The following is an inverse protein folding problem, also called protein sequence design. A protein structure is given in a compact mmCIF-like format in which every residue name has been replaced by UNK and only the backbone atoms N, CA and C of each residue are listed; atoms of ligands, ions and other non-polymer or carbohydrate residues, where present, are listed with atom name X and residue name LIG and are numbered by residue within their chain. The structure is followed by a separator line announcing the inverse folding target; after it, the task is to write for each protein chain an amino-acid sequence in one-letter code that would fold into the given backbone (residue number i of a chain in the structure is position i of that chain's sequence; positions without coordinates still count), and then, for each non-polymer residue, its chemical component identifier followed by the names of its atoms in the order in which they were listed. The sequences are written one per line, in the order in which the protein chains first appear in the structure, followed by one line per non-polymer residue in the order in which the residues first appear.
data_IF_531318492791
#
_entry.id   IF_531318492791
#
_cell.length_a   1.000
_cell.length_b   1.000
_cell.length_c   1.000
_cell.angle_alpha   90.00
_cell.angle_beta   90.00
_cell.angle_gamma   90.00
#
_symmetry.space_group_name_H-M   'P 1'
#
loop_
_entity.id
_entity.type
_entity.pdbx_description
1 polymer ?
#
# COMPACT_ATOMS: atom_id res chain seq x y z
N UNK A 1 -2.31 -0.41 15.08
CA UNK A 1 -0.44 -1.07 15.07
C UNK A 1 -1.26 -2.24 16.49
N UNK A 2 -1.08 -3.36 16.69
CA UNK A 2 -1.21 -4.93 17.50
C UNK A 2 0.16 -5.02 17.79
N UNK A 3 0.35 -5.31 19.96
CA UNK A 3 1.30 -6.51 19.66
C UNK A 3 1.04 -7.43 20.92
N UNK A 4 1.45 -8.56 20.40
CA UNK A 4 1.36 -9.56 20.83
C UNK A 4 1.95 -9.46 22.23
N UNK A 5 1.32 -10.51 23.45
CA UNK A 5 1.76 -10.82 24.95
C UNK A 5 1.80 -12.11 24.60
N UNK A 6 3.04 -12.69 25.80
CA UNK A 6 3.30 -13.88 25.91
C UNK A 6 2.27 -13.73 27.51
N UNK A 7 1.53 -15.08 27.29
CA UNK A 7 0.01 -15.59 28.23
C UNK A 7 1.03 -16.64 28.89
N UNK A 8 0.92 -17.00 30.37
CA UNK A 8 0.41 -17.78 31.20
C UNK A 8 0.74 -19.43 29.97
N UNK A 9 -0.25 -19.42 29.10
CA UNK A 9 -0.30 -20.24 28.76
C UNK A 9 0.11 -20.36 26.70
N UNK A 10 0.22 -19.47 26.62
CA UNK A 10 1.10 -19.21 25.28
C UNK A 10 2.65 -18.14 25.14
N UNK A 11 3.60 -18.59 24.36
CA UNK A 11 4.05 -17.59 24.53
C UNK A 11 4.28 -17.09 22.33
N UNK A 12 4.84 -16.03 22.43
CA UNK A 12 4.92 -15.10 21.02
C UNK A 12 6.13 -16.31 20.24
N UNK A 13 5.92 -16.59 19.41
CA UNK A 13 6.99 -16.81 18.40
C UNK A 13 6.53 -16.87 17.11
N UNK A 14 7.50 -17.18 16.14
CA UNK A 14 7.02 -16.81 14.81
C UNK A 14 5.83 -17.71 14.21
N UNK A 15 5.34 -18.84 14.54
CA UNK A 15 4.25 -19.42 14.50
C UNK A 15 3.33 -19.28 15.05
N UNK A 16 2.96 -18.67 16.05
CA UNK A 16 2.14 -17.99 16.55
C UNK A 16 1.45 -16.94 15.97
N UNK A 17 2.82 -15.88 15.66
CA UNK A 17 2.47 -14.53 14.79
C UNK A 17 1.67 -14.84 13.43
N UNK A 18 2.07 -15.97 12.85
CA UNK A 18 2.13 -16.25 11.51
C UNK A 18 0.55 -16.49 11.78
N UNK A 19 0.47 -17.48 12.58
CA UNK A 19 -1.64 -17.47 12.67
C UNK A 19 -2.11 -15.84 13.12
N UNK A 20 -1.75 -15.59 14.17
CA UNK A 20 -2.02 -13.99 14.14
C UNK A 20 -2.61 -13.68 13.04
N UNK A 21 -1.42 -13.51 12.40
CA UNK A 21 -1.77 -12.37 10.83
C UNK A 21 -2.87 -13.30 9.79
N UNK A 22 -2.98 -14.56 9.83
CA UNK A 22 -4.30 -15.46 9.07
C UNK A 22 -5.20 -14.86 9.75
N UNK A 23 -5.29 -15.04 10.79
CA UNK A 23 -6.66 -14.77 11.89
C UNK A 23 -6.92 -13.46 11.31
N UNK A 24 -6.24 -12.60 11.36
CA UNK A 24 -6.81 -11.24 11.03
C UNK A 24 -7.05 -10.70 9.93
N UNK A 25 -6.15 -11.41 8.64
CA UNK A 25 -6.90 -11.57 7.65
C UNK A 25 -8.40 -12.26 7.32
N UNK A 26 -8.59 -13.16 7.87
CA UNK A 26 -9.86 -14.00 7.47
C UNK A 26 -10.90 -12.78 8.18
N UNK A 27 -11.02 -11.96 9.56
CA UNK A 27 -11.42 -11.52 10.76
C UNK A 27 -11.89 -10.19 9.51
N UNK A 28 -10.24 -9.55 8.57
CA UNK A 28 -10.64 -8.18 8.17
C UNK A 28 -11.56 -8.61 6.91
N UNK A 29 -10.98 -9.52 5.94
CA UNK A 29 -11.75 -10.24 4.76
C UNK A 29 -13.41 -10.68 5.25
N UNK A 30 -13.62 -10.84 6.46
CA UNK A 30 -14.91 -11.20 7.29
C UNK A 30 -15.83 -9.83 6.78
N UNK A 31 -15.16 -8.71 7.31
CA UNK A 31 -15.73 -7.72 7.69
C UNK A 31 -16.19 -6.97 6.18
N UNK A 32 -16.12 -7.46 4.96
CA UNK A 32 -16.05 -7.16 4.02
C UNK A 32 -15.67 -6.00 3.24
N UNK A 33 -14.15 -5.25 4.10
CA UNK A 33 -13.25 -3.96 3.85
C UNK A 33 -12.31 -4.90 2.69
N UNK A 34 -12.53 -3.53 1.43
CA UNK A 34 -11.53 -4.25 0.37
C UNK A 34 -10.26 -3.46 0.79
N UNK A 35 -9.08 -4.35 0.34
CA UNK A 35 -7.33 -4.24 0.08
C UNK A 35 -7.15 -4.04 1.47
N UNK A 36 -7.43 -4.70 2.58
CA UNK A 36 -6.78 -4.61 3.76
C UNK A 36 -4.93 -4.71 3.40
N UNK A 37 -3.76 -3.90 4.40
CA UNK A 37 -3.11 -4.51 4.42
C UNK A 37 -2.50 -4.76 5.90
N UNK A 38 -2.36 -6.13 5.79
CA UNK A 38 -1.46 -6.89 7.07
C UNK A 38 -0.46 -7.50 7.00
N UNK A 39 0.35 -6.75 8.07
CA UNK A 39 1.66 -6.92 8.08
C UNK A 39 2.06 -7.24 9.28
N UNK A 40 3.14 -7.59 9.31
CA UNK A 40 3.96 -7.79 10.67
C UNK A 40 5.06 -6.99 10.78
N UNK A 41 5.27 -6.92 11.71
CA UNK A 41 6.40 -5.50 12.46
C UNK A 41 7.28 -6.03 13.48
N UNK A 42 8.62 -6.41 12.76
CA UNK A 42 9.49 -7.22 13.73
C UNK A 42 8.89 -8.42 14.56
N UNK A 43 9.64 -8.78 15.71
CA UNK A 43 8.94 -9.80 16.27
C UNK A 43 7.90 -10.47 16.71
N UNK A 44 6.97 -9.26 17.84
CA UNK A 44 6.38 -8.91 18.44
C UNK A 44 4.79 -8.28 17.47
N UNK A 45 4.88 -7.58 16.68
CA UNK A 45 3.91 -6.22 16.00
C UNK A 45 3.14 -6.63 14.98
N UNK A 46 1.87 -6.86 14.88
CA UNK A 46 1.13 -6.92 13.69
C UNK A 46 0.49 -4.75 13.31
N UNK A 47 0.99 -4.36 12.21
CA UNK A 47 0.04 -3.40 11.71
C UNK A 47 -0.76 -3.90 10.58
N UNK A 48 -1.74 -3.01 10.88
CA UNK A 48 -3.61 -3.47 10.31
C UNK A 48 -3.95 -2.14 9.71
N UNK A 49 -4.14 -1.97 8.66
CA UNK A 49 -4.34 -0.89 7.44
C UNK A 49 -5.84 -1.46 6.64
N UNK A 50 -7.10 -0.25 7.33
CA UNK A 50 -8.21 -1.05 6.72
C UNK A 50 -8.75 0.59 6.24
N UNK A 51 -8.70 0.27 4.89
CA UNK A 51 -9.01 1.54 4.05
C UNK A 51 -10.62 1.50 3.92
N UNK A 52 -11.38 2.42 3.99
CA UNK A 52 -12.31 2.57 3.34
C UNK A 52 -13.54 2.48 4.91
N UNK A 53 -12.80 1.96 5.82
CA UNK A 53 -13.89 1.76 7.31
C UNK A 53 -14.61 2.81 7.26
N UNK A 54 -16.39 2.63 7.90
CA UNK A 54 -17.07 3.24 8.11
C UNK A 54 -17.05 3.12 9.14
N UNK A 55 -17.39 2.18 10.26
CA UNK A 55 -17.30 2.42 11.66
C UNK A 55 -15.30 1.88 12.21
N UNK A 56 -14.76 2.65 12.31
CA UNK A 56 -13.46 2.55 13.25
C UNK A 56 -13.52 1.68 14.65
N UNK A 57 -13.97 2.29 15.14
CA UNK A 57 -14.56 1.54 16.83
C UNK A 57 -14.73 0.01 16.54
N UNK A 58 -15.97 -0.01 16.02
CA UNK A 58 -16.73 -1.76 15.90
C UNK A 58 -15.62 -2.62 15.00
N UNK A 59 -14.55 -1.97 13.74
CA UNK A 59 -13.90 -2.87 13.14
C UNK A 59 -12.50 -3.04 14.43
N UNK A 60 -12.07 -2.27 14.81
CA UNK A 60 -10.91 -2.35 16.14
C UNK A 60 -10.91 -3.52 17.14
N UNK A 61 -12.74 -3.26 17.50
CA UNK A 61 -13.26 -4.37 18.85
C UNK A 61 -13.55 -5.67 18.05
N UNK A 62 -13.91 -5.71 17.02
CA UNK A 62 -13.89 -6.80 16.22
C UNK A 62 -12.89 -7.51 16.07
N UNK A 63 -11.54 -6.77 15.46
CA UNK A 63 -10.42 -7.69 14.92
C UNK A 63 -9.19 -7.99 16.09
N UNK A 64 -9.70 -7.17 17.42
CA UNK A 64 -8.55 -6.85 18.50
C UNK A 64 -9.13 -8.17 19.42
N UNK A 65 -10.55 -8.97 19.53
CA UNK A 65 -10.77 -9.94 20.41
C UNK A 65 -10.16 -11.37 20.58
N UNK A 66 -9.63 -11.45 21.40
CA UNK A 66 -8.95 -13.25 21.51
C UNK A 66 -9.44 -14.41 20.82
N UNK A 67 -11.47 -13.87 21.39
CA UNK A 67 -11.82 -14.85 20.70
C UNK A 67 -11.89 -16.32 21.25
N UNK A 68 -11.69 -16.35 22.24
CA UNK A 68 -11.52 -18.06 23.22
C UNK A 68 -12.82 -18.24 23.61
N UNK A 69 -13.43 -19.00 22.36
CA UNK A 69 -14.91 -20.10 22.90
C UNK A 69 -14.95 -21.33 23.59
N UNK A 70 -15.46 -21.20 24.71
CA UNK A 70 -15.43 -22.20 25.72
C UNK A 70 -17.05 -22.63 26.11
N UNK A 71 -16.95 -24.09 26.00
CA UNK A 71 -18.37 -24.47 26.91
C UNK A 71 -17.92 -25.40 27.95
N UNK A 72 -18.58 -24.83 28.93
CA UNK A 72 -18.65 -25.36 30.32
C UNK A 72 -19.36 -26.00 30.71
N UNK A 73 -19.58 -27.57 31.53
CA UNK A 73 -20.27 -27.77 32.38
C UNK A 73 -21.07 -26.90 33.79
N UNK A 74 -21.70 -27.71 34.29
CA UNK A 74 -22.10 -26.98 35.72
C UNK A 74 -21.05 -27.07 36.81
N UNK A 75 -20.21 -27.67 36.32
CA UNK A 75 -18.48 -28.08 37.10
C UNK A 75 -17.83 -27.04 36.55
N UNK A 76 -17.89 -26.24 36.05
CA UNK A 76 -16.89 -25.51 35.65
C UNK A 76 -15.66 -26.40 34.37
N UNK A 77 -15.89 -27.69 34.09
CA UNK A 77 -14.75 -27.87 33.01
C UNK A 77 -15.24 -27.52 31.34
N UNK A 78 -14.30 -27.32 30.80
CA UNK A 78 -13.89 -26.56 29.63
C UNK A 78 -14.33 -28.02 28.59
N UNK A 79 -15.70 -28.21 28.01
CA UNK A 79 -15.63 -29.36 27.36
C UNK A 79 -15.63 -29.26 25.82
N UNK A 80 -15.98 -28.17 25.13
CA UNK A 80 -15.73 -27.82 24.11
C UNK A 80 -15.10 -26.51 23.69
N UNK A 81 -14.31 -26.19 22.71
CA UNK A 81 -13.61 -24.58 22.25
C UNK A 81 -13.85 -24.51 21.36
N UNK A 82 -13.18 -22.95 20.52
CA UNK A 82 -13.83 -22.51 19.20
C UNK A 82 -12.88 -23.55 18.35
N UNK A 83 -12.11 -24.49 18.99
CA UNK A 83 -11.08 -25.62 17.46
C UNK A 83 -12.28 -26.50 16.97
N UNK A 84 -13.18 -26.61 18.11
CA UNK A 84 -14.67 -27.88 17.23
C UNK A 84 -15.61 -27.30 16.27
N UNK A 85 -15.60 -26.00 16.37
CA UNK A 85 -16.33 -25.23 15.51
C UNK A 85 -15.75 -24.98 13.67
N UNK A 86 -16.95 -25.59 13.32
CA UNK A 86 -16.68 -25.55 11.81
C UNK A 86 -17.26 -23.95 10.93
N UNK A 87 -18.32 -23.70 11.39
CA UNK A 87 -18.62 -22.30 10.93
C UNK A 87 -19.71 -21.48 11.99
N UNK A 88 -19.86 -20.30 11.72
CA UNK A 88 -20.56 -19.23 12.61
C UNK A 88 -21.21 -18.56 11.87
N UNK A 89 -22.29 -18.29 11.76
CA UNK A 89 -23.11 -17.91 11.00
C UNK A 89 -24.43 -16.72 12.00
N UNK A 90 -24.58 -15.65 11.50
CA UNK A 90 -25.49 -15.02 12.02
C UNK A 90 -27.04 -14.76 11.34
N UNK A 91 -27.89 -14.69 12.21
CA UNK A 91 -29.31 -14.83 11.44
C UNK A 91 -30.38 -14.07 12.61
N UNK A 92 -31.36 -13.92 11.60
CA UNK A 92 -32.58 -13.24 12.53
C UNK A 92 -33.84 -14.68 12.77
N UNK A 93 -33.96 -15.16 14.09
CA UNK A 93 -34.89 -16.41 14.41
C UNK A 93 -36.12 -15.96 14.04
N UNK A 94 -36.91 -16.57 12.78
CA UNK A 94 -38.13 -15.93 12.29
C UNK A 94 -39.65 -16.37 13.10
N UNK A 95 -39.10 -16.99 14.41
CA UNK A 95 -40.13 -17.14 15.48
C UNK A 95 -40.16 -16.02 16.38
N UNK A 96 -39.03 -15.86 17.05
CA UNK A 96 -39.42 -14.75 18.09
C UNK A 96 -38.72 -13.40 17.76
N UNK A 97 -37.92 -13.37 16.45
CA UNK A 97 -36.82 -12.24 15.80
C UNK A 97 -35.91 -11.18 16.41
N UNK A 98 -35.51 -12.58 17.36
CA UNK A 98 -34.08 -12.55 17.91
C UNK A 98 -32.75 -12.46 17.01
N UNK A 99 -31.93 -11.89 17.04
CA UNK A 99 -31.17 -12.05 16.61
C UNK A 99 -29.98 -12.93 16.87
N UNK A 100 -29.56 -14.09 16.41
CA UNK A 100 -28.78 -15.54 16.91
C UNK A 100 -27.79 -15.36 15.93
N UNK A 101 -26.79 -16.33 16.45
CA UNK A 101 -25.69 -16.66 15.85
C UNK A 101 -25.80 -18.30 15.59
N UNK A 102 -25.69 -18.95 14.65
CA UNK A 102 -25.87 -20.43 14.06
C UNK A 102 -24.79 -20.55 14.30
N UNK A 103 -24.62 -21.92 15.02
CA UNK A 103 -22.93 -22.85 15.30
C UNK A 103 -22.89 -23.90 14.54
N UNK A 104 -21.89 -24.74 14.00
CA UNK A 104 -21.93 -25.63 12.89
C UNK A 104 -20.56 -26.29 13.39
N UNK A 105 -20.46 -27.37 14.33
CA UNK A 105 -19.76 -27.85 14.87
C UNK A 105 -19.08 -28.93 13.92
N UNK A 106 -17.70 -29.35 14.04
CA UNK A 106 -16.77 -30.73 13.52
C UNK A 106 -17.43 -31.55 13.92
N UNK A 107 -17.05 -32.85 12.97
CA UNK A 107 -17.72 -34.14 12.92
C UNK A 107 -17.53 -34.78 14.92
N UNK A 108 -16.51 -34.01 14.86
CA UNK A 108 -15.97 -34.68 16.32
C UNK A 108 -16.55 -33.59 17.69
N UNK A 109 -16.52 -32.28 17.09
CA UNK A 109 -17.36 -31.56 18.57
C UNK A 109 -18.61 -31.74 18.14
N UNK A 110 -19.45 -32.06 17.50
CA UNK A 110 -20.45 -32.56 17.18
C UNK A 110 -20.74 -33.82 18.33
N UNK A 111 -20.01 -34.54 18.04
CA UNK A 111 -19.84 -35.69 19.20
C UNK A 111 -19.63 -35.91 20.59
N UNK A 112 -18.85 -34.35 20.93
CA UNK A 112 -18.22 -34.07 22.01
C UNK A 112 -19.19 -33.17 22.78
N UNK A 113 -20.40 -32.18 21.22
CA UNK A 113 -21.64 -31.35 21.78
C UNK A 113 -22.69 -32.54 22.38
N UNK A 114 -23.09 -33.19 21.80
CA UNK A 114 -24.18 -34.66 21.85
C UNK A 114 -24.03 -35.26 23.57
N UNK A 115 -22.80 -35.51 23.62
CA UNK A 115 -22.49 -36.37 24.38
C UNK A 115 -22.31 -35.16 26.05
N UNK A 116 -22.10 -33.50 26.00
CA UNK A 116 -22.23 -32.73 26.82
C UNK A 116 -23.67 -32.20 26.95
N UNK A 117 -24.42 -32.84 25.70
CA UNK A 117 -26.24 -31.85 25.66
C UNK A 117 -26.67 -32.93 26.82
N UNK A 118 -26.53 -34.09 26.48
CA UNK A 118 -26.74 -35.66 27.08
C UNK A 118 -26.64 -35.75 28.01
N UNK A 119 -25.17 -35.40 28.50
CA UNK A 119 -25.10 -35.31 30.34
C UNK A 119 -25.72 -34.43 31.22
N UNK A 120 -25.90 -33.39 30.21
CA UNK A 120 -26.27 -32.20 31.12
C UNK A 120 -28.08 -31.77 31.16
N UNK A 121 -28.92 -32.62 30.52
CA UNK A 121 -30.32 -32.59 30.34
C UNK A 121 -31.08 -31.94 31.89
N UNK A 122 -31.79 -30.97 31.46
CA UNK A 122 -32.10 -30.22 32.92
C UNK A 122 -31.46 -29.16 33.43
N UNK A 123 -30.31 -29.27 33.04
CA UNK A 123 -28.62 -28.60 33.67
C UNK A 123 -28.34 -27.14 32.77
N UNK A 124 -27.76 -26.40 33.18
CA UNK A 124 -27.18 -25.60 32.27
C UNK A 124 -25.73 -25.57 31.66
N UNK A 125 -25.36 -25.38 30.49
CA UNK A 125 -24.51 -25.06 29.85
C UNK A 125 -23.88 -23.79 29.96
N UNK A 126 -22.81 -23.22 30.54
CA UNK A 126 -21.97 -22.39 29.99
C UNK A 126 -21.14 -21.87 28.97
N UNK A 127 -21.76 -20.96 28.04
CA UNK A 127 -21.15 -20.34 27.24
C UNK A 127 -20.07 -19.00 27.43
N UNK A 128 -18.91 -19.26 27.39
CA UNK A 128 -17.84 -17.82 27.44
C UNK A 128 -17.53 -17.55 26.19
N UNK A 129 -16.86 -16.53 26.15
CA UNK A 129 -15.84 -15.73 25.52
C UNK A 129 -15.20 -15.20 25.70
N UNK A 130 -13.37 -15.03 25.82
CA UNK A 130 -12.67 -14.85 26.56
C UNK A 130 -12.67 -14.70 27.93
N UNK A 131 -13.14 -15.65 28.15
CA UNK A 131 -13.69 -15.87 30.02
C UNK A 131 -15.17 -14.93 30.11
N UNK A 132 -15.60 -14.59 29.50
CA UNK A 132 -16.79 -13.95 30.02
C UNK A 132 -17.95 -14.64 29.59
N UNK A 133 -18.95 -14.82 30.28
CA UNK A 133 -20.25 -15.77 30.17
C UNK A 133 -21.64 -14.61 29.05
N UNK A 134 -20.79 -15.37 27.83
CA UNK A 134 -21.58 -14.90 27.05
C UNK A 134 -23.23 -15.28 27.13
N UNK A 135 -23.47 -16.24 26.99
CA UNK A 135 -25.07 -16.95 27.23
C UNK A 135 -24.60 -17.88 27.92
N UNK A 136 -25.86 -19.00 28.97
CA UNK A 136 -25.82 -20.01 29.91
C UNK A 136 -27.45 -20.61 29.63
N UNK A 137 -27.50 -21.20 28.60
CA UNK A 137 -29.04 -21.67 28.26
C UNK A 137 -28.70 -23.00 29.18
N UNK A 138 -30.52 -23.79 29.47
CA UNK A 138 -31.02 -24.74 29.66
C UNK A 138 -31.08 -25.41 29.08
N UNK A 139 -30.52 -26.69 29.21
CA UNK A 139 -30.52 -27.99 27.85
C UNK A 139 -31.63 -28.96 28.62
N UNK A 140 -32.58 -28.42 27.27
CA UNK A 140 -33.94 -29.25 27.56
C UNK A 140 -33.91 -30.69 27.13
N UNK A 141 -33.09 -30.97 26.16
CA UNK A 141 -33.10 -32.50 24.91
C UNK A 141 -32.06 -32.36 24.57
N UNK A 142 -30.81 -33.44 24.11
CA UNK A 142 -30.22 -33.83 23.84
C UNK A 142 -30.16 -33.38 22.11
N UNK A 143 -29.09 -33.08 21.98
CA UNK A 143 -28.54 -32.25 21.19
C UNK A 143 -27.85 -32.91 19.89
N UNK A 144 -28.13 -33.66 18.91
CA UNK A 144 -27.40 -34.76 18.15
C UNK A 144 -26.99 -34.28 16.65
N UNK A 145 -27.50 -33.29 16.54
CA UNK A 145 -27.43 -32.47 15.39
C UNK A 145 -26.20 -32.07 14.62
N UNK A 146 -25.68 -31.60 15.83
CA UNK A 146 -23.74 -31.07 15.63
C UNK A 146 -24.18 -29.39 15.23
N UNK A 147 -25.42 -28.71 15.54
CA UNK A 147 -26.21 -27.18 15.19
C UNK A 147 -26.38 -27.09 16.85
N UNK A 148 -25.60 -25.70 17.13
CA UNK A 148 -26.41 -25.05 18.59
C UNK A 148 -26.81 -23.60 18.15
N UNK A 149 -27.33 -22.61 18.54
CA UNK A 149 -28.02 -21.15 18.71
C UNK A 149 -27.43 -20.44 19.88
N UNK A 150 -26.41 -19.16 19.90
CA UNK A 150 -26.26 -18.66 20.48
C UNK A 150 -27.52 -17.08 20.25
N UNK A 151 -27.84 -16.88 21.10
CA UNK A 151 -28.72 -15.86 21.86
C UNK A 151 -28.58 -14.64 22.23
N UNK A 152 -28.87 -13.46 22.23
CA UNK A 152 -28.59 -12.54 23.64
C UNK A 152 -28.00 -10.97 22.87
N UNK A 153 -27.62 -11.09 21.24
CA UNK A 153 -26.75 -9.92 21.00
C UNK A 153 -28.44 -9.30 20.24
N UNK A 154 -27.79 -8.02 21.14
CA UNK A 154 -28.73 -7.04 20.79
C UNK A 154 -29.11 -6.39 19.16
N UNK A 155 -28.65 -6.30 18.38
CA UNK A 155 -28.20 -6.01 17.10
C UNK A 155 -28.13 -6.98 16.33
N UNK A 156 -28.36 -6.65 14.92
CA UNK A 156 -28.07 -7.96 14.11
C UNK A 156 -26.30 -8.10 13.98
N UNK A 157 -26.07 -6.55 13.64
CA UNK A 157 -24.68 -5.70 13.44
C UNK A 157 -23.19 -6.95 14.73
N UNK A 158 -23.84 -6.92 16.18
CA UNK A 158 -23.62 -7.43 17.09
C UNK A 158 -23.15 -9.05 16.82
N UNK A 159 -24.30 -9.66 16.11
CA UNK A 159 -24.23 -11.10 15.91
C UNK A 159 -23.61 -11.77 14.83
N UNK A 160 -23.37 -10.22 13.83
CA UNK A 160 -23.06 -10.79 12.68
C UNK A 160 -21.11 -10.34 13.11
N UNK A 161 -20.61 -9.40 14.05
CA UNK A 161 -19.28 -9.51 14.25
C UNK A 161 -18.73 -10.60 15.17
N UNK A 162 -20.07 -10.89 16.07
CA UNK A 162 -20.02 -12.15 17.05
C UNK A 162 -19.34 -13.62 16.10
N UNK A 163 -20.23 -13.79 14.99
CA UNK A 163 -20.02 -14.57 13.81
C UNK A 163 -18.65 -14.79 13.29
N UNK A 164 -17.98 -13.81 12.72
CA UNK A 164 -16.85 -13.10 12.02
C UNK A 164 -15.43 -13.72 13.26
N UNK A 165 -15.93 -13.49 14.32
CA UNK A 165 -14.94 -13.44 15.05
C UNK A 165 -14.85 -15.48 15.37
N UNK A 166 -16.32 -16.05 15.59
CA UNK A 166 -15.86 -17.62 16.05
C UNK A 166 -15.49 -18.19 14.82
N UNK A 167 -15.46 -17.59 13.89
CA UNK A 167 -15.68 -18.42 12.18
C UNK A 167 -13.90 -18.18 12.04
N UNK A 168 -13.59 -17.12 12.09
CA UNK A 168 -11.93 -17.05 12.04
C UNK A 168 -11.27 -17.68 13.32
N UNK A 169 -11.87 -17.63 14.66
CA UNK A 169 -10.89 -18.84 15.46
C UNK A 169 -10.65 -17.46 16.11
N UNK A 170 -10.07 -18.45 17.28
CA UNK A 170 -9.17 -17.71 18.26
C UNK A 170 -7.91 -17.09 17.74
N UNK A 171 -7.40 -16.41 18.27
CA UNK A 171 -5.87 -16.07 18.48
C UNK A 171 -5.21 -16.73 19.32
N UNK A 172 -3.78 -17.03 18.86
CA UNK A 172 -2.99 -18.18 19.62
C UNK A 172 -2.16 -17.26 20.71
N UNK A 173 -2.47 -16.18 20.89
CA UNK A 173 -1.66 -14.97 21.84
C UNK A 173 -2.16 -13.86 21.91
N UNK A 174 -2.62 -13.45 23.66
CA UNK A 174 -3.52 -12.27 23.03
C UNK A 174 -2.80 -10.95 22.56
N UNK A 175 -3.17 -9.88 21.92
CA UNK A 175 -2.94 -8.99 21.10
C UNK A 175 -3.69 -7.39 22.12
N UNK A 176 -2.79 -6.59 22.10
CA UNK A 176 -3.28 -5.16 22.59
C UNK A 176 -3.06 -4.34 21.66
N UNK A 177 -4.06 -3.44 21.63
CA UNK A 177 -3.86 -2.46 20.84
C UNK A 177 -2.71 -1.43 20.90
N UNK A 178 -2.13 -1.06 20.68
CA UNK A 178 -0.90 -0.19 21.43
C UNK A 178 -0.67 0.85 20.42
N UNK A 179 -1.13 1.47 19.62
CA UNK A 179 -1.64 2.80 18.31
C UNK A 179 -2.51 2.67 17.39
N UNK A 180 -3.44 3.66 17.46
CA UNK A 180 -4.56 3.74 16.21
C UNK A 180 -4.80 5.01 15.59
N UNK A 181 -4.05 5.24 14.78
CA UNK A 181 -4.58 6.39 14.04
C UNK A 181 -5.81 6.10 12.43
N UNK A 182 -6.47 7.27 13.24
CA UNK A 182 -7.63 7.12 12.17
C UNK A 182 -7.83 8.37 11.49
N UNK A 183 -7.69 8.23 9.98
CA UNK A 183 -7.93 9.09 9.40
C UNK A 183 -9.27 9.33 8.92
N UNK A 184 -10.03 10.41 9.17
CA UNK A 184 -11.30 10.97 8.72
C UNK A 184 -11.37 11.08 7.05
N UNK A 185 -13.00 10.93 6.30
CA UNK A 185 -12.97 11.12 5.07
C UNK A 185 -12.68 12.63 4.63
N UNK A 186 -12.85 13.60 5.92
CA UNK A 186 -13.13 14.63 5.30
C UNK A 186 -11.52 15.46 5.30
N UNK A 187 -10.08 14.91 6.25
CA UNK A 187 -9.11 14.81 6.17
C UNK A 187 -8.15 13.73 4.87
N UNK A 188 -9.15 13.18 4.64
CA UNK A 188 -8.87 12.03 3.38
C UNK A 188 -9.04 12.95 2.09
N UNK A 189 -10.16 13.49 1.68
CA UNK A 189 -10.48 14.54 0.91
C UNK A 189 -10.13 15.95 0.31
N UNK A 190 -9.58 16.30 1.92
CA UNK A 190 -9.04 17.88 2.04
C UNK A 190 -7.38 17.48 1.50
N UNK A 191 -6.73 16.05 1.33
CA UNK A 191 -5.32 16.10 1.45
C UNK A 191 -5.50 15.46 0.24
N UNK A 192 -6.20 14.84 -0.35
CA UNK A 192 -6.88 14.64 -2.20
C UNK A 192 -6.83 16.24 -2.82
N UNK A 193 -7.62 16.41 -2.40
CA UNK A 193 -7.45 17.92 -3.38
C UNK A 193 -6.32 18.84 -3.62
N UNK A 194 -5.50 18.93 -1.85
CA UNK A 194 -4.30 19.78 -1.71
C UNK A 194 -3.24 19.07 -2.74
N UNK A 195 -3.44 17.51 -2.68
CA UNK A 195 -2.35 16.51 -3.71
C UNK A 195 -2.47 17.20 -5.27
N UNK A 196 -3.72 17.22 -5.39
CA UNK A 196 -4.35 17.40 -7.15
C UNK A 196 -3.91 18.85 -7.24
N UNK A 197 -3.85 19.94 -6.27
CA UNK A 197 -3.45 21.34 -6.57
C UNK A 197 -2.18 21.36 -6.41
N UNK A 198 -1.18 20.71 -6.08
CA UNK A 198 0.23 20.47 -5.95
C UNK A 198 0.42 19.79 -6.91
N UNK A 199 0.02 19.13 -7.06
CA UNK A 199 0.93 18.25 -8.71
C UNK A 199 0.43 19.13 -9.80
N UNK A 200 -1.20 19.98 -10.01
CA UNK A 200 -0.82 20.59 -10.89
C UNK A 200 0.22 21.97 -11.03
N UNK A 201 0.34 22.37 -9.93
CA UNK A 201 0.90 23.63 -9.83
C UNK A 201 2.45 23.55 -10.30
N UNK A 202 3.18 22.22 -9.62
CA UNK A 202 4.40 21.35 -9.87
C UNK A 202 4.23 21.26 -11.33
N UNK A 203 3.80 20.66 -11.71
CA UNK A 203 3.95 20.32 -13.19
C UNK A 203 3.96 21.36 -13.98
N UNK A 204 2.61 22.19 -13.50
CA UNK A 204 2.56 23.84 -15.13
C UNK A 204 4.05 24.34 -14.52
N UNK A 205 4.83 24.66 -13.24
CA UNK A 205 5.53 25.47 -13.21
C UNK A 205 7.12 24.71 -14.21
N UNK A 206 6.67 22.83 -14.08
CA UNK A 206 8.03 22.63 -14.77
C UNK A 206 7.60 22.55 -16.21
N UNK A 207 6.77 22.76 -16.78
CA UNK A 207 6.87 22.52 -18.18
C UNK A 207 6.67 24.42 -18.86
N UNK A 208 6.59 25.40 -17.48
CA UNK A 208 7.02 26.56 -18.30
C UNK A 208 8.01 26.93 -17.92
N UNK A 209 9.11 26.29 -16.98
CA UNK A 209 10.16 25.98 -16.83
C UNK A 209 11.11 25.64 -17.97
N UNK A 210 11.18 24.46 -18.62
CA UNK A 210 11.43 23.91 -19.89
C UNK A 210 11.59 24.52 -21.19
N UNK A 211 9.83 25.70 -21.56
CA UNK A 211 9.76 26.24 -22.33
C UNK A 211 10.72 27.58 -22.75
N UNK A 212 11.09 27.85 -21.56
CA UNK A 212 11.36 29.67 -21.46
C UNK A 212 12.77 29.11 -21.22
N UNK A 213 13.61 27.91 -20.39
CA UNK A 213 15.30 27.48 -20.90
C UNK A 213 15.27 27.08 -22.03
N UNK A 214 14.67 26.33 -22.52
CA UNK A 214 15.09 25.34 -23.23
C UNK A 214 14.34 24.82 -24.68
N UNK A 215 13.37 26.27 -24.93
CA UNK A 215 12.19 26.51 -26.02
C UNK A 215 12.36 25.52 -26.61
N UNK A 216 12.39 25.10 -28.19
CA UNK A 216 11.89 23.34 -28.62
C UNK A 216 12.43 22.60 -28.29
N UNK A 217 13.57 22.33 -27.47
CA UNK A 217 14.16 21.20 -26.70
C UNK A 217 13.08 21.08 -25.79
N UNK A 218 12.90 22.45 -24.96
CA UNK A 218 11.51 22.10 -23.72
C UNK A 218 10.61 21.43 -24.60
N UNK A 219 9.88 22.39 -25.40
CA UNK A 219 8.41 22.03 -25.50
C UNK A 219 8.61 19.87 -25.98
N UNK A 220 9.74 19.55 -26.57
CA UNK A 220 10.04 18.31 -26.99
C UNK A 220 9.62 17.63 -25.47
N UNK A 221 10.92 17.97 -24.16
CA UNK A 221 10.44 17.51 -23.30
C UNK A 221 9.86 17.58 -22.52
N UNK A 222 8.42 18.43 -22.73
CA UNK A 222 6.96 18.75 -22.22
C UNK A 222 6.44 17.90 -22.92
N UNK A 223 6.33 17.37 -24.38
CA UNK A 223 5.40 16.53 -24.33
C UNK A 223 6.03 14.99 -24.36
N UNK A 224 7.29 14.72 -24.18
CA UNK A 224 7.89 13.85 -23.13
C UNK A 224 7.29 13.36 -21.84
N UNK A 225 7.14 14.48 -21.32
CA UNK A 225 6.62 14.30 -19.70
C UNK A 225 5.19 14.58 -19.38
N UNK A 226 4.78 14.85 -20.52
CA UNK A 226 2.88 14.07 -20.62
C UNK A 226 3.12 13.09 -20.93
N UNK A 227 3.61 12.41 -21.99
CA UNK A 227 3.69 10.82 -22.08
C UNK A 227 3.86 9.88 -20.84
N UNK A 228 4.83 10.64 -20.63
CA UNK A 228 5.61 9.85 -19.04
C UNK A 228 4.37 10.25 -18.07
N UNK A 229 4.14 11.33 -17.45
CA UNK A 229 3.09 11.03 -16.51
C UNK A 229 1.80 10.54 -17.00
N UNK A 230 1.14 10.23 -18.16
CA UNK A 230 -0.10 9.14 -18.89
C UNK A 230 0.85 7.59 -18.79
N UNK A 231 2.06 7.23 -18.72
CA UNK A 231 1.94 5.70 -18.51
C UNK A 231 2.20 5.59 -17.39
N UNK A 232 2.93 6.43 -16.54
CA UNK A 232 3.36 6.27 -15.15
C UNK A 232 1.63 5.95 -14.64
N UNK A 233 0.27 6.94 -14.61
CA UNK A 233 -0.83 6.79 -14.02
C UNK A 233 -1.29 5.52 -14.97
N UNK A 234 -1.56 5.12 -16.01
CA UNK A 234 -1.71 4.07 -16.61
C UNK A 234 -1.31 2.34 -16.53
N UNK A 235 0.35 2.58 -16.02
CA UNK A 235 0.68 1.10 -14.85
C UNK A 235 0.50 1.46 -13.63
N UNK A 236 -0.17 2.24 -12.95
CA UNK A 236 -0.61 2.13 -11.16
C UNK A 236 -1.62 1.70 -11.49
N UNK A 237 -2.63 2.20 -12.42
CA UNK A 237 -3.90 1.91 -12.68
C UNK A 237 -3.94 0.23 -13.19
N UNK A 238 -3.23 -0.31 -13.92
CA UNK A 238 -3.09 -1.26 -14.72
C UNK A 238 -2.47 -2.48 -13.23
N UNK A 239 -2.01 -1.99 -12.72
CA UNK A 239 -1.45 -2.95 -11.28
C UNK A 239 -2.54 -2.55 -10.40
N UNK A 240 -3.64 -1.64 -10.29
CA UNK A 240 -4.01 -2.07 -8.80
C UNK A 240 -3.85 -1.13 -8.22
N UNK A 241 -2.70 -0.65 -8.50
CA UNK A 241 -1.79 0.50 -7.16
C UNK A 241 -2.65 1.20 -6.23
N UNK A 242 -3.19 0.75 -5.27
CA UNK A 242 -3.22 1.78 -4.21
C UNK A 242 -2.20 3.25 -3.84
N UNK A 243 -3.50 4.10 -3.81
CA UNK A 243 -2.21 5.46 -4.02
C UNK A 243 -2.44 6.14 -2.33
N UNK A 244 -1.17 5.74 -1.57
CA UNK A 244 -0.95 6.74 -0.24
C UNK A 244 -0.59 7.99 -0.85
N UNK A 245 -0.57 8.45 0.56
CA UNK A 245 -0.05 10.19 0.36
C UNK A 245 1.43 10.19 0.32
N UNK A 246 2.26 9.22 0.67
CA UNK A 246 3.40 9.16 0.52
C UNK A 246 3.63 9.09 -0.94
N UNK A 247 2.88 7.82 -1.84
CA UNK A 247 2.73 7.65 -2.88
C UNK A 247 2.28 8.87 -3.91
N UNK A 248 1.75 10.08 -3.67
CA UNK A 248 1.56 10.76 -4.30
C UNK A 248 2.69 11.44 -4.51
N UNK A 249 3.05 11.95 -3.47
CA UNK A 249 4.86 12.59 -3.06
C UNK A 249 5.72 11.81 -3.91
N UNK A 250 5.45 10.35 -4.19
CA UNK A 250 6.95 9.96 -5.04
C UNK A 250 6.21 10.19 -6.62
N UNK A 251 5.29 10.47 -6.77
CA UNK A 251 4.86 10.21 -8.29
C UNK A 251 5.66 12.11 -8.61
N UNK A 252 5.33 13.20 -7.76
CA UNK A 252 5.49 14.64 -7.92
C UNK A 252 6.93 14.86 -7.81
N UNK A 253 7.44 13.76 -7.36
CA UNK A 253 9.23 13.81 -7.07
C UNK A 253 9.59 12.97 -8.18
N UNK A 254 9.54 12.21 -8.97
CA UNK A 254 9.78 11.17 -10.02
C UNK A 254 9.30 12.09 -11.18
N UNK A 255 8.78 12.67 -11.29
CA UNK A 255 8.28 14.28 -12.63
C UNK A 255 9.38 14.75 -12.70
N UNK A 256 9.89 15.50 -11.51
CA UNK A 256 11.03 15.94 -11.35
C UNK A 256 12.61 15.75 -11.83
N UNK A 257 12.46 14.34 -10.96
CA UNK A 257 13.87 13.53 -12.17
C UNK A 257 13.73 12.85 -13.39
N UNK A 258 12.38 13.53 -13.78
CA UNK A 258 11.94 13.01 -15.37
C UNK A 258 12.68 13.57 -16.02
N UNK A 259 12.45 15.24 -15.43
CA UNK A 259 12.80 16.47 -16.19
C UNK A 259 14.47 16.45 -16.25
N UNK A 260 15.21 16.16 -15.21
CA UNK A 260 16.56 16.57 -14.84
C UNK A 260 17.26 15.63 -15.62
N UNK A 261 16.36 14.27 -16.10
CA UNK A 261 17.33 13.43 -17.10
C UNK A 261 17.38 14.28 -18.62
N UNK A 262 16.07 15.02 -18.92
CA UNK A 262 16.48 15.84 -20.42
C UNK A 262 17.30 17.00 -20.48
N UNK A 263 17.31 17.87 -19.01
CA UNK A 263 18.08 19.06 -18.81
C UNK A 263 19.52 18.33 -19.14
N UNK A 264 19.70 17.12 -18.19
CA UNK A 264 20.80 16.50 -18.68
C UNK A 264 21.38 16.30 -19.96
N UNK A 265 20.94 15.99 -20.82
CA UNK A 265 20.73 15.45 -22.08
C UNK A 265 21.31 16.97 -23.35
N UNK A 266 20.19 18.24 -22.39
CA UNK A 266 19.49 19.26 -23.54
C UNK A 266 21.29 20.36 -23.37
N UNK A 267 22.01 20.16 -21.71
CA UNK A 267 23.06 20.57 -21.36
C UNK A 267 24.60 19.99 -22.43
N UNK A 268 24.52 18.79 -22.00
CA UNK A 268 25.43 18.39 -23.12
C UNK A 268 25.43 18.42 -24.63
N UNK A 269 24.73 18.48 -25.05
CA UNK A 269 24.38 19.07 -26.55
C UNK A 269 24.06 20.29 -26.51
N UNK A 270 23.89 21.29 -25.51
CA UNK A 270 25.00 22.45 -25.70
C UNK A 270 26.10 22.48 -25.88
N UNK A 271 27.07 21.93 -24.91
CA UNK A 271 28.29 21.54 -24.38
C UNK A 271 29.00 21.15 -25.96
N UNK A 272 28.39 20.39 -26.45
CA UNK A 272 28.58 19.72 -28.11
C UNK A 272 29.07 20.93 -28.94
N UNK A 273 28.02 21.14 -29.05
CA UNK A 273 27.70 22.24 -30.25
C UNK A 273 28.23 23.41 -30.14
N UNK A 274 28.68 24.21 -28.86
CA UNK A 274 29.33 25.48 -28.47
C UNK A 274 30.65 25.26 -27.87
N UNK A 275 30.93 24.30 -27.84
CA UNK A 275 32.50 24.08 -27.13
C UNK A 275 33.39 23.45 -28.07
N UNK A 276 32.97 22.13 -28.88
CA UNK A 276 33.59 21.06 -30.13
C UNK A 276 33.00 21.52 -31.45
N UNK A 277 32.02 22.92 -31.96
CA UNK A 277 32.05 23.06 -32.94
C UNK A 277 31.35 22.52 -33.82
N UNK A 278 30.67 21.42 -33.23
CA UNK A 278 29.89 20.11 -34.41
C UNK A 278 28.77 20.68 -34.60
N UNK A 279 28.27 19.69 -35.82
CA UNK A 279 26.80 20.31 -36.30
C UNK A 279 26.17 20.09 -35.41
N UNK A 280 25.06 20.75 -35.89
CA UNK A 280 23.78 20.54 -35.03
C UNK A 280 23.27 19.14 -34.96
N UNK A 281 23.35 18.42 -35.58
CA UNK A 281 22.64 16.97 -35.72
C UNK A 281 24.08 15.70 -35.02
N UNK A 282 25.00 16.37 -35.02
CA UNK A 282 26.45 15.30 -34.14
C UNK A 282 26.77 15.95 -33.13
N UNK A 283 26.31 16.81 -32.71
CA UNK A 283 26.60 17.48 -31.12
C UNK A 283 24.88 17.08 -30.58
N UNK A 284 23.99 16.96 -31.14
CA UNK A 284 23.03 15.81 -30.51
C UNK A 284 23.02 14.27 -30.44
N UNK A 285 23.72 14.08 -31.19
CA UNK A 285 23.93 12.19 -30.61
C UNK A 285 25.01 12.14 -29.62
N UNK A 286 26.08 13.13 -29.82
CA UNK A 286 27.51 13.10 -29.10
C UNK A 286 26.76 13.20 -27.35
N UNK A 287 25.71 14.49 -27.25
CA UNK A 287 25.14 14.93 -26.58
C UNK A 287 24.71 13.53 -25.22
N UNK A 288 23.81 13.05 -26.27
CA UNK A 288 22.71 12.09 -25.67
C UNK A 288 23.78 10.61 -25.27
N UNK A 289 24.92 10.53 -26.17
CA UNK A 289 25.53 9.17 -25.75
C UNK A 289 26.63 9.56 -24.34
N UNK A 290 26.95 11.31 -23.97
CA UNK A 290 27.70 11.20 -22.79
C UNK A 290 26.46 11.66 -21.73
N UNK A 291 25.06 11.93 -22.01
CA UNK A 291 24.05 12.00 -20.74
C UNK A 291 23.88 10.63 -20.61
N UNK A 292 23.66 9.27 -21.38
CA UNK A 292 22.94 8.13 -21.04
C UNK A 292 23.61 7.47 -20.17
N UNK A 293 25.47 7.66 -19.98
CA UNK A 293 25.76 6.80 -18.82
C UNK A 293 25.61 7.77 -17.54
N UNK A 294 25.09 8.89 -17.04
CA UNK A 294 25.57 9.50 -16.22
C UNK A 294 23.68 9.62 -16.05
N UNK A 295 22.65 9.46 -16.55
CA UNK A 295 21.37 8.92 -16.70
C UNK A 295 21.53 7.85 -15.95
N UNK A 296 21.99 6.52 -16.55
CA UNK A 296 21.57 5.52 -15.82
C UNK A 296 22.41 5.27 -14.65
N UNK A 297 23.32 5.74 -14.55
CA UNK A 297 23.87 5.70 -13.28
C UNK A 297 23.41 6.49 -12.09
N UNK A 298 22.91 7.42 -12.21
CA UNK A 298 21.99 8.47 -11.21
C UNK A 298 20.73 7.59 -11.12
N UNK A 299 19.89 6.80 -11.96
CA UNK A 299 18.67 6.26 -11.86
C UNK A 299 18.75 4.49 -10.97
N UNK A 300 19.90 4.45 -11.77
CA UNK A 300 20.18 3.01 -10.79
C UNK A 300 20.09 2.85 -9.11
N UNK A 301 20.90 3.93 -8.90
CA UNK A 301 20.58 4.14 -7.32
C UNK A 301 19.27 4.82 -6.98
N UNK A 302 18.85 5.12 -7.17
CA UNK A 302 17.33 5.73 -7.29
C UNK A 302 16.42 4.24 -7.33
N UNK A 303 16.35 3.63 -7.98
CA UNK A 303 15.84 2.06 -7.96
C UNK A 303 16.47 1.36 -7.00
N UNK A 304 17.63 1.24 -6.43
CA UNK A 304 18.06 0.34 -5.20
C UNK A 304 17.71 0.99 -4.35
N UNK A 305 17.21 2.50 -3.85
CA UNK A 305 17.05 2.79 -2.87
C UNK A 305 15.24 2.58 -3.03
N UNK A 306 15.02 2.43 -3.89
CA UNK A 306 13.01 2.40 -4.04
C UNK A 306 13.03 0.66 -3.84
N UNK A 307 13.85 -0.10 -4.48
CA UNK A 307 14.01 -1.68 -4.10
C UNK A 307 13.94 -2.03 -2.84
N UNK A 308 14.95 -0.98 -1.74
CA UNK A 308 15.13 -1.32 -0.14
C UNK A 308 13.60 -0.56 0.13
N UNK A 309 13.26 0.27 0.07
CA UNK A 309 12.10 1.07 0.59
C UNK A 309 10.96 -0.23 0.26
N UNK A 310 10.70 -0.68 -0.72
CA UNK A 310 10.10 -1.63 -1.32
C UNK A 310 10.14 -2.88 -0.12
N UNK A 311 11.40 -3.71 0.01
CA UNK A 311 11.30 -4.56 0.54
C UNK A 311 11.31 -4.65 2.22
N UNK A 312 12.04 -3.44 2.85
CA UNK A 312 12.08 -3.48 4.10
C UNK A 312 10.96 -2.63 4.83
N UNK A 313 10.48 -2.02 4.21
CA UNK A 313 9.11 -0.72 4.54
C UNK A 313 8.03 -1.57 4.50
N UNK A 314 7.28 -0.63 5.32
CA UNK A 314 5.56 -0.94 5.92
C UNK A 314 5.02 -0.17 5.34
N UNK A 315 3.55 -0.44 4.90
CA UNK A 315 2.35 0.32 4.68
C UNK A 315 2.50 1.05 3.36
N UNK A 316 2.16 2.61 4.44
CA UNK A 316 2.57 3.79 3.18
C UNK A 316 3.70 4.01 2.83
N UNK A 317 4.58 3.54 3.06
CA UNK A 317 6.22 3.05 2.37
C UNK A 317 6.18 2.98 1.22
N UNK A 318 5.87 1.66 1.36
CA UNK A 318 5.67 0.85 0.08
C UNK A 318 5.12 1.22 -1.21
N UNK A 319 3.93 2.41 -0.89
CA UNK A 319 3.02 2.90 -2.03
C UNK A 319 4.08 4.09 -2.91
N UNK A 320 5.10 4.91 -2.03
CA UNK A 320 5.68 5.91 -2.13
C UNK A 320 6.95 5.02 -2.97
N UNK A 321 7.99 3.83 -2.90
CA UNK A 321 8.88 3.01 -3.15
C UNK A 321 8.24 2.37 -4.17
N UNK A 322 6.31 2.01 -4.80
CA UNK A 322 6.62 1.46 -5.77
C UNK A 322 6.16 2.74 -7.16
N UNK A 323 5.53 3.90 -6.40
CA UNK A 323 5.78 5.21 -7.58
C UNK A 323 7.42 5.75 -7.95
N UNK A 324 8.20 5.47 -7.06
CA UNK A 324 9.22 6.33 -7.28
C UNK A 324 10.17 5.23 -8.45
N UNK A 325 9.95 4.14 -8.02
CA UNK A 325 10.83 2.66 -8.88
C UNK A 325 10.26 2.87 -10.09
N UNK A 326 8.99 2.21 -10.35
CA UNK A 326 8.29 2.76 -11.79
C UNK A 326 8.56 4.15 -12.37
N UNK A 327 8.20 5.10 -11.59
CA UNK A 327 8.67 6.48 -11.92
C UNK A 327 10.05 6.80 -12.74
N UNK A 328 11.00 5.98 -11.96
CA UNK A 328 12.17 6.23 -12.51
C UNK A 328 12.04 5.38 -13.50
N UNK A 329 12.16 4.32 -14.03
CA UNK A 329 12.06 3.47 -15.01
C UNK A 329 11.64 3.98 -15.82
N UNK A 330 10.20 4.32 -15.57
CA UNK A 330 9.66 5.36 -17.22
C UNK A 330 10.18 6.38 -17.33
N UNK A 331 10.82 7.71 -16.26
CA UNK A 331 11.64 8.53 -17.15
C UNK A 331 12.82 8.19 -17.44
N UNK A 332 13.62 7.25 -17.63
CA UNK A 332 14.58 6.68 -18.06
C UNK A 332 14.43 6.39 -19.15
N UNK A 333 13.07 5.54 -19.32
CA UNK A 333 12.39 5.04 -20.74
C UNK A 333 12.63 6.41 -21.58
N UNK A 334 11.92 7.23 -21.45
CA UNK A 334 10.87 8.23 -22.16
C UNK A 334 11.74 9.14 -22.30
N UNK A 335 13.22 9.63 -21.84
CA UNK A 335 14.36 10.47 -21.97
C UNK A 335 14.91 9.72 -23.25
N UNK A 336 15.21 8.93 -22.92
CA UNK A 336 16.24 8.17 -23.51
C UNK A 336 15.60 7.32 -25.21
N UNK A 337 14.50 6.83 -24.96
CA UNK A 337 13.81 6.70 -26.15
C UNK A 337 13.05 7.78 -27.04
N UNK A 338 11.99 8.63 -26.27
CA UNK A 338 11.05 9.15 -26.88
C UNK A 338 11.50 10.66 -27.11
N UNK A 339 12.30 11.37 -25.88
CA UNK A 339 12.95 12.85 -26.59
C UNK A 339 13.74 12.30 -27.47
N UNK A 340 14.64 11.59 -27.43
CA UNK A 340 15.56 11.01 -28.40
C UNK A 340 15.19 10.94 -29.82
N UNK A 341 13.94 10.54 -30.04
CA UNK A 341 13.28 10.10 -31.09
C UNK A 341 13.04 11.47 -31.79
N UNK A 342 12.12 12.03 -30.83
CA UNK A 342 11.52 13.04 -30.82
C UNK A 342 12.09 14.67 -31.59
N UNK A 343 13.65 14.48 -30.89
CA UNK A 343 14.50 15.43 -31.14
C UNK A 343 15.35 15.43 -32.01
N UNK A 344 15.86 13.96 -32.50
CA UNK A 344 16.14 13.68 -34.07
C UNK A 344 14.88 13.92 -35.65
N UNK A 345 13.75 13.28 -35.03
CA UNK A 345 13.44 14.08 -36.28
C UNK A 345 13.27 14.99 -36.39
N UNK A 346 12.79 16.40 -35.38
CA UNK A 346 12.65 17.54 -35.61
C UNK A 346 14.25 18.18 -35.88
N UNK A 347 15.46 17.71 -35.31
CA UNK A 347 16.70 18.20 -36.39
C UNK A 347 16.78 17.56 -37.48
N UNK A 348 16.38 16.81 -38.09
CA UNK A 348 16.54 16.12 -39.14
C UNK A 348 15.85 16.94 -40.37
N UNK A 349 14.52 17.22 -39.97
CA UNK A 349 13.18 17.84 -40.71
C UNK A 349 13.33 19.21 -41.14
N UNK A 350 14.65 19.66 -40.33
CA UNK A 350 14.72 21.35 -40.95
C UNK A 350 13.84 22.47 -40.62
N UNK A 351 12.99 21.89 -40.03
CA UNK A 351 11.62 22.83 -39.43
C UNK A 351 12.25 24.38 -38.95
N UNK A 352 13.19 24.07 -37.70
CA UNK A 352 13.82 25.40 -37.89
C UNK A 352 15.68 24.62 -37.52
N UNK A 353 15.83 25.62 -38.33
CA UNK A 353 17.28 25.53 -39.13
C UNK A 353 18.59 26.12 -38.25
N UNK A 354 17.84 26.88 -37.31
CA UNK A 354 18.78 27.79 -36.54
C UNK A 354 18.85 27.52 -34.81
N UNK A 355 20.14 27.64 -34.02
CA UNK A 355 20.54 26.48 -33.12
C UNK A 355 19.87 27.70 -32.66
N UNK A 356 19.21 28.53 -32.55
CA UNK A 356 18.79 29.25 -31.68
C UNK A 356 18.06 28.96 -30.80
N UNK A 357 16.70 28.18 -31.79
CA UNK A 357 15.31 27.38 -31.63
C UNK A 357 15.14 26.67 -30.45
N UNK A 358 16.74 25.95 -30.67
CA UNK A 358 16.80 24.67 -29.42
C UNK A 358 17.23 25.15 -28.26
N UNK A 359 17.47 26.70 -27.95
CA UNK A 359 18.21 27.16 -26.93
C UNK A 359 19.81 26.80 -26.68
N UNK A 360 20.57 25.83 -27.91
CA UNK A 360 21.77 26.07 -28.04
C UNK A 360 22.91 27.25 -28.09
N UNK A 361 22.54 28.20 -28.60
CA UNK A 361 22.76 29.40 -28.37
C UNK A 361 22.78 30.40 -26.81
N UNK A 362 21.76 29.79 -26.29
CA UNK A 362 21.27 30.81 -24.80
C UNK A 362 22.46 30.87 -23.89
N UNK A 363 21.82 31.58 -22.75
CA UNK A 363 22.83 31.64 -21.71
C UNK A 363 23.30 30.45 -21.41
N UNK A 364 24.91 30.64 -21.65
CA UNK A 364 25.98 29.61 -20.70
C UNK A 364 26.20 30.27 -19.32
N UNK A 365 26.16 29.51 -18.14
CA UNK A 365 25.93 29.59 -17.04
C UNK A 365 27.95 29.92 -16.56
N UNK A 366 28.94 29.44 -17.62
CA UNK A 366 30.21 29.62 -18.12
C UNK A 366 30.43 30.06 -19.25
N UNK A 367 30.98 31.38 -18.92
CA UNK A 367 31.53 32.00 -19.88
C UNK A 367 32.94 31.50 -20.81
N UNK A 368 32.95 31.65 -21.84
CA UNK A 368 33.73 31.53 -22.51
C UNK A 368 35.42 31.36 -22.83
N UNK A 369 35.61 33.12 -21.89
CA UNK A 369 36.43 33.80 -21.12
C UNK A 369 37.33 33.21 -19.90
N UNK A 370 36.76 32.21 -19.50
CA UNK A 370 37.16 31.73 -17.96
C UNK A 370 37.83 29.85 -18.39
N UNK A 371 37.44 29.60 -19.78
CA UNK A 371 37.88 28.91 -20.59
C UNK A 371 39.59 28.87 -21.24
N UNK A 372 39.55 29.81 -21.98
CA UNK A 372 40.31 30.72 -22.27
C UNK A 372 41.56 30.91 -20.89
N UNK A 373 41.02 31.20 -20.17
CA UNK A 373 42.33 31.57 -19.19
C UNK A 373 42.96 30.65 -18.43
N UNK A 374 41.91 29.48 -18.88
CA UNK A 374 42.72 27.96 -18.16
C UNK A 374 43.54 27.67 -18.59
N UNK A 375 43.28 27.51 -19.97
CA UNK A 375 44.24 27.00 -21.25
C UNK A 375 46.05 27.83 -21.20
N UNK A 376 45.20 28.94 -20.95
CA UNK A 376 46.73 30.31 -20.73
C UNK A 376 47.44 29.94 -19.56
N UNK A 377 46.93 29.36 -18.43
CA UNK A 377 47.73 29.30 -17.46
C UNK A 377 48.40 27.87 -16.94
N UNK A 378 47.78 26.73 -18.36
CA UNK A 378 48.19 25.41 -18.35
C UNK A 378 49.91 25.80 -19.05
N UNK A 379 49.83 26.70 -20.00
CA UNK A 379 50.65 26.77 -21.02
C UNK A 379 51.85 27.56 -20.67
N UNK A 380 51.99 28.45 -19.34
CA UNK A 380 53.16 29.48 -18.77
C UNK A 380 53.79 28.54 -17.59
#
# INVERSE_FOLDING_TARGET
MLEAEDTDVAKVNDDAMNRVVTIMEKRVNALGLTEPIIQREGERRVIIELPGVKDPDAAIKTIGKTAMLEFKDEEGNTVLTGTDLKDAQAATNQQNGQNVVNLEFTDEGAKKFADLTTKNVGRTIAILLDGEVLTAPNVREPILGGKAEISGQKTLEEAQNLAVVLRSGALPVKVNIIETRTVGPTLGQDSKDKSEFAFAVGLGAVLLFMILFYRMSGFIADIALMAYTLMLLGLLYLLDATLTLPGVAGIILSIGMAVDANVLIFEHFKEEYQIQGKTLRLSMESGFKRAFTTIFDSNITTIIAAAVLFFLGTGTIRGFAITLGLGTVLSMFTAITLTHYMLRLMVDSKLFEHPGAYGVTGFMLWKKEDLQKGDLKKNA
#
